data_IF_553572788562
#
_entry.id   IF_553572788562
#
_cell.length_a   1.000
_cell.length_b   1.000
_cell.length_c   1.000
_cell.angle_alpha   90.00
_cell.angle_beta   90.00
_cell.angle_gamma   90.00
#
_symmetry.space_group_name_H-M   'P 1'
#
loop_
_entity.id
_entity.type
_entity.pdbx_description
1 polymer ?
#
# COMPACT_ATOMS: atom_id res chain seq x y z
N UNK A 1 -28.46 41.83 -24.15
CA UNK A 1 -28.96 40.34 -23.30
C UNK A 1 -27.12 39.62 -23.60
N UNK A 2 -26.53 39.91 -22.38
CA UNK A 2 -25.63 38.92 -22.06
C UNK A 2 -26.11 37.58 -22.31
N UNK A 3 -25.45 37.21 -23.03
CA UNK A 3 -25.42 34.98 -23.10
C UNK A 3 -24.25 34.90 -22.24
N UNK A 4 -24.99 33.86 -21.21
CA UNK A 4 -23.81 33.48 -20.08
C UNK A 4 -23.58 31.97 -21.80
N UNK A 5 -22.55 31.54 -21.71
CA UNK A 5 -22.30 30.05 -22.38
C UNK A 5 -22.27 29.52 -20.92
N UNK A 6 -22.94 29.09 -20.48
CA UNK A 6 -23.05 28.04 -19.62
C UNK A 6 -22.42 26.90 -20.15
N UNK A 7 -21.07 26.50 -20.20
CA UNK A 7 -19.97 25.43 -20.50
C UNK A 7 -20.51 24.75 -19.26
N UNK A 8 -20.94 23.60 -19.46
CA UNK A 8 -21.19 22.66 -18.28
C UNK A 8 -19.06 21.96 -18.19
N UNK A 9 -18.64 21.95 -16.80
CA UNK A 9 -17.64 21.10 -16.42
C UNK A 9 -17.95 19.79 -17.05
N UNK A 10 -16.94 19.07 -18.00
CA UNK A 10 -16.80 18.13 -17.99
C UNK A 10 -16.41 17.36 -16.69
N UNK A 11 -16.95 16.09 -16.61
CA UNK A 11 -16.13 15.23 -15.68
C UNK A 11 -15.06 14.68 -16.10
N UNK A 12 -13.15 14.91 -15.33
CA UNK A 12 -12.61 14.58 -15.48
C UNK A 12 -11.99 13.21 -14.73
N UNK A 13 -11.54 12.38 -14.70
CA UNK A 13 -11.26 11.30 -13.49
C UNK A 13 -10.60 11.74 -12.73
N UNK A 14 -10.70 10.64 -11.74
CA UNK A 14 -9.85 11.16 -9.98
C UNK A 14 -7.95 10.79 -10.60
N UNK A 15 -7.21 11.84 -10.07
CA UNK A 15 -5.92 11.14 -9.70
C UNK A 15 -5.27 10.35 -8.50
N UNK A 16 -4.68 9.03 -9.50
CA UNK A 16 -4.31 7.94 -8.29
C UNK A 16 -3.10 8.31 -8.78
N UNK A 17 -2.19 7.85 -7.44
CA UNK A 17 -0.46 7.30 -7.99
C UNK A 17 -0.44 5.76 -7.51
N UNK A 18 0.43 4.96 -8.19
CA UNK A 18 0.63 3.67 -7.30
C UNK A 18 2.28 3.96 -6.55
N UNK A 19 2.31 2.84 -5.71
CA UNK A 19 2.95 3.34 -4.30
C UNK A 19 3.91 1.95 -4.51
N UNK A 20 4.97 1.63 -4.29
CA UNK A 20 5.99 0.49 -3.84
C UNK A 20 6.83 0.56 -2.39
N UNK A 21 6.57 -0.28 -1.95
CA UNK A 21 7.44 -0.83 -0.34
C UNK A 21 8.39 -2.08 -0.45
N UNK A 22 9.38 -1.47 0.36
CA UNK A 22 10.29 -2.62 0.76
C UNK A 22 10.31 -3.02 2.38
N UNK A 23 9.97 -4.17 2.30
CA UNK A 23 10.01 -4.05 4.15
C UNK A 23 10.65 -5.13 4.72
N UNK A 24 11.06 -5.52 5.74
CA UNK A 24 12.06 -6.32 6.58
C UNK A 24 10.68 -7.58 7.04
N UNK A 25 11.29 -8.99 6.71
CA UNK A 25 10.62 -10.05 7.89
C UNK A 25 10.21 -9.60 8.78
N UNK A 26 8.91 -10.00 9.57
CA UNK A 26 8.84 -10.02 10.91
C UNK A 26 9.22 -8.70 11.39
N UNK A 27 8.87 -7.27 10.65
CA UNK A 27 8.12 -6.07 10.76
C UNK A 27 6.93 -5.99 10.81
N UNK A 28 6.26 -4.91 12.19
CA UNK A 28 4.54 -4.80 12.32
C UNK A 28 4.72 -3.13 12.02
N UNK A 29 3.66 -2.85 11.68
CA UNK A 29 2.67 -1.45 11.43
C UNK A 29 3.76 -0.48 10.32
N UNK A 30 4.86 -1.39 9.15
CA UNK A 30 5.38 -0.67 8.52
C UNK A 30 4.07 0.29 7.66
N UNK A 31 3.91 1.43 7.29
CA UNK A 31 3.22 2.81 7.02
C UNK A 31 3.77 2.36 5.65
N UNK A 32 2.11 1.95 4.45
CA UNK A 32 1.96 2.31 3.35
C UNK A 32 2.43 3.62 2.82
N UNK A 33 2.02 4.76 3.11
CA UNK A 33 1.73 6.03 3.12
C UNK A 33 1.26 6.35 1.66
N UNK A 34 0.24 5.75 1.34
CA UNK A 34 -0.69 6.23 0.07
C UNK A 34 -0.86 7.34 0.08
N UNK A 35 -0.53 8.45 -1.28
CA UNK A 35 -0.72 9.74 -1.30
C UNK A 35 -2.15 10.12 -1.70
N UNK A 36 -2.80 10.55 -0.87
CA UNK A 36 -4.63 10.95 -1.08
C UNK A 36 -4.87 11.22 -2.05
N UNK A 37 -5.66 10.25 -3.50
CA UNK A 37 -6.30 10.75 -4.21
C UNK A 37 -7.00 12.02 -4.11
N UNK A 38 -6.77 12.83 -5.78
CA UNK A 38 -7.47 13.79 -5.96
C UNK A 38 -8.67 13.77 -7.08
N UNK A 39 -9.74 14.63 -7.31
CA UNK A 39 -10.47 14.28 -8.04
C UNK A 39 -10.20 16.48 -8.83
N UNK A 40 -10.34 16.76 -10.27
CA UNK A 40 -9.60 17.92 -10.60
C UNK A 40 -10.93 18.44 -10.52
N UNK A 41 -12.55 18.40 -10.19
CA UNK A 41 -13.43 19.47 -9.85
C UNK A 41 -14.03 18.88 -8.49
N UNK A 42 -13.37 18.18 -7.36
CA UNK A 42 -13.72 18.22 -6.41
C UNK A 42 -14.34 17.09 -5.70
N UNK A 43 -15.00 16.61 -7.00
CA UNK A 43 -16.03 15.45 -6.65
C UNK A 43 -15.80 14.34 -5.62
N UNK A 44 -16.68 14.01 -4.59
CA UNK A 44 -16.88 13.15 -3.69
C UNK A 44 -15.54 11.63 -4.47
N UNK A 45 -15.09 11.36 -3.58
CA UNK A 45 -14.17 9.69 -4.31
C UNK A 45 -15.07 8.93 -2.91
N UNK A 46 -15.19 7.80 -3.47
CA UNK A 46 -15.17 6.28 -2.61
C UNK A 46 -14.09 5.65 -3.34
N UNK A 47 -13.50 4.84 -2.18
CA UNK A 47 -12.75 4.00 -2.53
C UNK A 47 -12.68 2.44 -1.93
N UNK A 48 -12.74 1.54 -2.55
CA UNK A 48 -12.79 0.23 -2.25
C UNK A 48 -11.41 -0.46 -2.85
N UNK A 49 -11.65 -1.89 -1.82
CA UNK A 49 -10.37 -2.48 -1.62
C UNK A 49 -10.95 -4.05 -2.37
N UNK A 50 -9.64 -4.25 -3.63
CA UNK A 50 -9.87 -4.96 -4.67
C UNK A 50 -9.20 -6.27 -4.73
N UNK A 51 -7.87 -5.69 -4.05
CA UNK A 51 -6.98 -6.97 -4.00
C UNK A 51 -6.00 -6.74 -2.61
N UNK A 52 -6.02 -7.99 -1.71
CA UNK A 52 -4.92 -7.76 -0.66
C UNK A 52 -3.83 -8.52 -1.31
N UNK A 53 -2.49 -8.57 -0.24
CA UNK A 53 -1.40 -9.27 -0.74
C UNK A 53 -1.98 -10.60 -0.07
N UNK A 54 -0.73 -11.76 -0.76
CA UNK A 54 -0.80 -12.85 -0.10
C UNK A 54 -0.24 -13.37 0.91
N UNK A 55 1.04 -12.38 0.71
CA UNK A 55 2.05 -12.35 2.37
C UNK A 55 1.37 -11.34 3.38
N UNK A 56 1.39 -11.40 4.73
CA UNK A 56 1.08 -10.43 5.94
C UNK A 56 -0.16 -9.73 5.08
N UNK A 57 0.00 -8.97 5.98
CA UNK A 57 -1.59 -7.97 6.25
C UNK A 57 -1.51 -6.64 6.03
N UNK A 58 -2.24 -6.27 5.88
CA UNK A 58 -3.17 -4.35 5.56
C UNK A 58 -4.04 -4.48 6.70
N UNK A 59 -2.97 -3.72 7.61
CA UNK A 59 -4.04 -3.19 8.43
C UNK A 59 -4.56 -1.15 8.45
N UNK A 60 -5.74 -1.27 8.83
CA UNK A 60 -6.07 0.53 9.36
C UNK A 60 -5.23 0.74 10.33
N UNK A 61 -4.90 2.48 10.68
CA UNK A 61 -4.00 2.99 11.73
C UNK A 61 -4.49 2.51 13.49
N UNK A 62 -5.91 2.10 13.33
CA UNK A 62 -6.55 2.16 14.25
C UNK A 62 -6.32 0.13 14.89
N UNK A 63 -5.24 -0.71 13.57
CA UNK A 63 -4.97 -2.00 13.98
C UNK A 63 -5.97 -2.97 13.11
N UNK A 64 -7.29 -2.11 12.68
CA UNK A 64 -8.08 -3.33 12.21
C UNK A 64 -7.56 -4.04 10.86
N UNK A 65 -7.69 -5.20 10.68
CA UNK A 65 -7.51 -6.01 9.36
C UNK A 65 -8.21 -5.36 7.97
N UNK A 66 -7.75 -5.29 7.24
CA UNK A 66 -8.14 -4.06 6.05
C UNK A 66 -8.94 -6.13 5.20
N UNK A 67 -10.10 -5.67 4.68
CA UNK A 67 -10.87 -6.49 4.16
C UNK A 67 -11.37 -6.59 2.35
N UNK A 68 -11.15 -7.78 1.66
CA UNK A 68 -11.44 -7.38 0.49
C UNK A 68 -13.07 -6.88 0.20
N UNK A 69 -13.00 -5.95 -0.82
CA UNK A 69 -14.70 -5.28 -0.77
C UNK A 69 -14.78 -3.78 0.34
N UNK A 70 -13.64 -3.85 1.13
CA UNK A 70 -13.91 -3.00 2.10
C UNK A 70 -14.09 -1.15 1.67
N UNK A 71 -14.67 -0.57 2.06
CA UNK A 71 -15.01 0.85 1.71
C UNK A 71 -13.77 1.81 3.04
N UNK A 72 -12.89 2.49 2.34
CA UNK A 72 -12.11 3.03 2.83
C UNK A 72 -12.03 4.83 2.82
N UNK A 73 -12.02 5.63 3.79
CA UNK A 73 -12.08 6.57 4.02
C UNK A 73 -10.48 7.39 3.48
N UNK A 74 -10.50 8.70 2.75
CA UNK A 74 -9.01 8.56 3.01
C UNK A 74 -7.96 9.03 4.04
N UNK A 75 -8.61 9.45 5.35
CA UNK A 75 -7.87 9.11 6.10
C UNK A 75 -7.44 7.76 6.32
N UNK A 76 -8.28 6.51 6.59
CA UNK A 76 -7.75 5.19 6.29
C UNK A 76 -7.12 4.79 5.52
N UNK A 77 -7.36 5.03 4.15
CA UNK A 77 -6.35 5.06 3.01
C UNK A 77 -4.70 5.45 3.38
N UNK A 78 -4.52 6.72 3.61
CA UNK A 78 -3.68 7.13 3.95
C UNK A 78 -2.70 6.73 5.11
N UNK A 79 -3.52 6.49 6.32
CA UNK A 79 -3.03 5.53 7.51
C UNK A 79 -2.63 4.49 7.65
N UNK A 80 -2.75 3.60 6.44
CA UNK A 80 -2.55 2.04 6.42
C UNK A 80 -1.32 1.66 6.56
N UNK A 81 -1.27 0.39 7.43
CA UNK A 81 0.06 -0.60 7.58
C UNK A 81 0.09 -1.56 7.18
N UNK A 82 1.36 -1.94 7.08
CA UNK A 82 1.58 -3.70 6.47
C UNK A 82 2.36 -4.14 7.32
N UNK A 83 1.94 -5.59 7.57
CA UNK A 83 2.26 -6.35 8.87
C UNK A 83 2.89 -7.89 8.09
N UNK A 84 4.32 -7.81 8.39
CA UNK A 84 4.94 -9.06 7.77
C UNK A 84 5.22 -10.23 8.63
N UNK A 85 4.78 -11.61 8.42
CA UNK A 85 5.27 -12.98 9.34
C UNK A 85 6.37 -13.01 9.82
N UNK A 86 7.01 -13.68 10.70
CA UNK A 86 7.70 -13.87 11.16
C UNK A 86 8.84 -14.70 10.76
N UNK A 87 7.72 -15.36 10.08
CA UNK A 87 8.18 -17.12 9.03
C UNK A 87 8.17 -16.56 7.91
N UNK A 88 8.45 -15.55 7.20
CA UNK A 88 8.47 -15.48 5.73
C UNK A 88 9.49 -16.30 4.67
N UNK A 89 8.83 -16.85 4.05
CA UNK A 89 9.48 -18.42 3.35
C UNK A 89 9.93 -17.94 1.74
N UNK A 90 9.85 -15.98 1.92
CA UNK A 90 11.05 -15.90 0.28
C UNK A 90 9.37 -16.11 -1.08
N UNK A 91 8.36 -16.11 -0.27
CA UNK A 91 7.02 -16.25 -1.34
C UNK A 91 7.02 -14.93 -2.13
N UNK A 92 5.98 -14.78 -3.27
CA UNK A 92 6.36 -13.29 -3.80
C UNK A 92 4.73 -13.03 -2.88
N UNK A 93 5.14 -11.83 -2.49
CA UNK A 93 3.96 -11.39 -1.17
C UNK A 93 2.67 -10.62 -2.07
N UNK A 94 2.73 -10.76 -3.31
CA UNK A 94 1.75 -9.96 -3.89
C UNK A 94 1.86 -8.37 -3.78
N UNK A 95 0.84 -7.83 -3.69
CA UNK A 95 0.45 -6.39 -4.38
C UNK A 95 -0.92 -6.16 -3.28
N UNK A 96 -1.10 -4.55 -3.03
CA UNK A 96 -2.56 -4.49 -2.48
C UNK A 96 -3.14 -3.28 -3.46
N UNK A 97 -3.98 -3.41 -3.86
CA UNK A 97 -5.08 -2.95 -4.91
C UNK A 97 -6.41 -2.44 -4.30
N UNK A 98 -6.70 -0.98 -4.91
CA UNK A 98 -7.85 -0.34 -4.61
C UNK A 98 -8.55 0.44 -6.36
N UNK A 99 -9.69 0.85 -6.15
CA UNK A 99 -9.99 1.14 -6.98
C UNK A 99 -10.86 2.68 -6.22
N UNK A 100 -10.90 3.54 -7.26
CA UNK A 100 -11.19 5.52 -6.74
C UNK A 100 -12.22 5.93 -7.52
N UNK A 101 -13.40 5.87 -6.90
CA UNK A 101 -13.99 6.50 -8.03
C UNK A 101 -14.92 7.94 -7.70
N UNK A 102 -15.26 8.73 -8.51
CA UNK A 102 -15.73 10.24 -8.35
C UNK A 102 -17.43 9.85 -8.46
N UNK A 103 -17.73 8.63 -8.96
CA UNK A 103 -19.04 8.19 -9.35
C UNK A 103 -19.43 7.97 -10.66
N UNK A 104 -18.57 8.15 -11.43
CA UNK A 104 -18.68 8.94 -12.95
C UNK A 104 -17.27 7.59 -13.89
N UNK A 105 -16.48 8.03 -13.10
CA UNK A 105 -15.07 7.30 -13.48
C UNK A 105 -14.63 6.57 -12.45
N UNK A 106 -13.84 5.70 -12.70
CA UNK A 106 -13.06 4.58 -12.07
C UNK A 106 -11.76 4.33 -12.25
N UNK A 107 -10.63 4.56 -11.05
CA UNK A 107 -9.28 5.13 -11.50
C UNK A 107 -8.41 3.72 -10.32
N UNK A 108 -7.50 2.52 -11.13
CA UNK A 108 -7.10 1.95 -10.07
C UNK A 108 -6.16 2.14 -9.23
N UNK A 109 -5.68 2.07 -8.36
CA UNK A 109 -4.54 2.44 -7.54
C UNK A 109 -3.54 1.17 -6.97
N UNK A 110 -2.66 0.80 -7.01
CA UNK A 110 -1.42 -0.54 -6.29
C UNK A 110 -0.82 0.21 -5.46
N UNK A 111 -0.36 -0.61 -4.92
CA UNK A 111 0.84 -0.61 -3.98
C UNK A 111 1.83 -1.97 -4.16
N UNK A 112 2.84 -2.11 -4.46
CA UNK A 112 3.79 -3.58 -5.22
C UNK A 112 4.54 -3.57 -3.65
N UNK A 113 4.67 -4.87 -3.35
CA UNK A 113 5.07 -5.18 -1.75
C UNK A 113 6.33 -5.94 -2.07
N UNK A 114 7.42 -5.56 -1.66
CA UNK A 114 8.41 -6.38 -1.83
C UNK A 114 8.84 -6.51 0.40
N UNK A 115 9.10 -8.00 0.37
CA UNK A 115 9.84 -8.51 1.74
C UNK A 115 10.91 -9.31 1.04
N UNK A 116 12.12 -8.68 2.11
CA UNK A 116 13.36 -8.78 2.53
C UNK A 116 13.43 -9.90 3.59
N UNK A 117 13.83 -11.09 3.57
CA UNK A 117 14.44 -12.43 5.00
C UNK A 117 15.19 -11.68 5.91
N UNK A 118 15.27 -11.17 6.75
CA UNK A 118 15.65 -11.20 8.10
C UNK A 118 17.23 -12.42 8.29
N UNK A 119 18.12 -11.36 7.85
CA UNK A 119 18.98 -12.74 8.37
C UNK A 119 20.32 -12.59 9.24
N UNK A 120 20.17 -13.86 10.12
CA UNK A 120 20.60 -13.54 11.60
C UNK A 120 22.04 -13.24 11.05
N UNK A 121 22.92 -12.50 11.91
CA UNK A 121 24.41 -12.51 11.90
C UNK A 121 25.15 -13.98 11.56
N UNK A 122 25.53 -13.72 10.88
CA UNK A 122 26.93 -15.08 9.93
C UNK A 122 28.18 -15.16 11.64
N UNK A 123 28.22 -15.65 12.36
CA UNK A 123 29.40 -15.91 13.24
C UNK A 123 30.14 -16.67 12.12
N UNK A 124 31.38 -15.85 11.93
CA UNK A 124 32.61 -15.90 11.50
C UNK A 124 33.21 -16.44 12.89
N UNK A 125 33.02 -18.41 12.21
CA UNK A 125 34.50 -18.57 13.31
C UNK A 125 35.78 -17.98 13.48
N UNK A 126 35.87 -17.56 14.57
CA UNK A 126 37.64 -17.29 14.53
C UNK A 126 38.34 -18.91 14.61
N UNK A 127 38.75 -18.84 13.60
CA UNK A 127 39.90 -19.81 13.04
C UNK A 127 41.11 -19.37 14.13
N UNK A 128 41.22 -19.69 15.43
CA UNK A 128 42.45 -19.18 16.19
C UNK A 128 43.25 -20.45 15.80
N UNK A 129 44.07 -20.46 14.59
CA UNK A 129 45.49 -20.42 13.99
C UNK A 129 46.49 -20.78 15.90
N UNK A 130 46.35 -22.56 16.44
CA UNK A 130 47.30 -22.66 17.35
C UNK A 130 48.53 -22.83 16.26
N UNK A 131 49.64 -21.85 16.78
CA UNK A 131 50.87 -22.04 15.89
C UNK A 131 51.47 -23.02 17.09
N UNK A 132 52.13 -24.68 16.18
CA UNK A 132 52.87 -25.62 17.02
C UNK A 132 53.89 -24.89 17.49
N UNK A 133 54.25 -25.18 18.68
CA UNK A 133 55.86 -25.66 19.01
C UNK A 133 56.63 -27.06 18.72
#
# INVERSE_FOLDING_TARGET
MDIAINNPVVNDPPTVVDETITVEEGTQDTPINIPAPVDPEGDPLTIAVTELPKVGTVTKADGTPVQLGDELTLEELEGLLYNVPTDYDGSDPGNFSYDVSDGTNTVPGTVDITVIPNEPPIANEDIEFFTYR
#
